data_IF_330890270950
#
_entry.id   IF_330890270950
#
_cell.length_a   1.000
_cell.length_b   1.000
_cell.length_c   1.000
_cell.angle_alpha   90.00
_cell.angle_beta   90.00
_cell.angle_gamma   90.00
#
_symmetry.space_group_name_H-M   'P 1'
#
loop_
_entity.id
_entity.type
_entity.pdbx_description
1 polymer ?
#
# COMPACT_ATOMS: atom_id res chain seq x y z
N UNK A 1 -17.58 -8.65 -21.37
CA UNK A 1 -16.54 -7.30 -21.34
C UNK A 1 -16.71 -6.67 -22.40
N UNK A 2 -17.06 -5.31 -22.18
CA UNK A 2 -16.82 -4.71 -23.32
C UNK A 2 -15.32 -4.29 -23.52
N UNK A 3 -15.04 -4.60 -25.07
CA UNK A 3 -13.53 -4.36 -25.27
C UNK A 3 -12.80 -2.82 -25.48
N UNK A 4 -13.71 -2.00 -25.10
CA UNK A 4 -13.42 -0.30 -24.09
C UNK A 4 -13.23 0.14 -23.22
N UNK A 5 -13.16 -1.09 -21.99
CA UNK A 5 -12.79 -0.12 -20.62
C UNK A 5 -10.91 -0.54 -20.51
N UNK A 6 -10.59 1.02 -20.66
CA UNK A 6 -9.13 1.21 -20.83
C UNK A 6 -8.40 0.45 -18.95
N UNK A 7 -8.92 -0.44 -18.65
CA UNK A 7 -8.88 -0.83 -17.07
C UNK A 7 -8.49 -2.07 -17.25
N UNK A 8 -9.44 -2.50 -18.36
CA UNK A 8 -9.61 -4.62 -18.86
C UNK A 8 -8.11 -4.09 -19.77
N UNK A 9 -7.25 -3.84 -20.48
CA UNK A 9 -6.69 -3.44 -21.54
C UNK A 9 -5.16 -3.86 -20.50
N UNK A 10 -5.16 -2.90 -19.57
CA UNK A 10 -4.10 -3.00 -18.46
C UNK A 10 -4.07 -3.68 -17.68
N UNK A 11 -4.75 -4.62 -17.14
CA UNK A 11 -4.74 -5.71 -16.49
C UNK A 11 -4.38 -6.92 -17.33
N UNK A 12 -5.24 -7.21 -18.55
CA UNK A 12 -4.58 -7.72 -19.65
C UNK A 12 -2.84 -7.83 -19.73
N UNK A 13 -2.42 -6.98 -20.19
CA UNK A 13 -1.12 -6.02 -19.87
C UNK A 13 0.07 -6.64 -19.14
N UNK A 14 -0.83 -6.83 -17.48
CA UNK A 14 0.17 -7.11 -16.45
C UNK A 14 -0.31 -8.39 -16.16
N UNK A 15 -1.40 -9.16 -16.65
CA UNK A 15 -1.14 -10.89 -16.76
C UNK A 15 -0.37 -11.27 -17.94
N UNK A 16 -0.24 -11.01 -18.63
CA UNK A 16 0.31 -11.43 -19.97
C UNK A 16 1.82 -10.94 -19.06
N UNK A 17 2.71 -10.10 -18.80
CA UNK A 17 3.67 -9.78 -18.25
C UNK A 17 3.86 -10.92 -16.67
N UNK A 18 3.32 -11.13 -16.27
CA UNK A 18 2.84 -11.76 -15.38
C UNK A 18 3.29 -13.74 -15.81
N UNK A 19 2.53 -13.81 -16.47
CA UNK A 19 2.76 -15.21 -17.21
C UNK A 19 3.90 -15.80 -17.95
N UNK A 20 4.52 -14.34 -18.64
CA UNK A 20 5.82 -14.39 -18.93
C UNK A 20 7.23 -14.37 -17.90
N UNK A 21 6.76 -13.90 -16.95
CA UNK A 21 7.43 -13.81 -15.78
C UNK A 21 7.54 -15.28 -15.12
N UNK A 22 6.28 -16.13 -14.77
CA UNK A 22 6.24 -17.23 -14.66
C UNK A 22 6.97 -18.54 -15.21
N UNK A 23 6.80 -18.25 -16.63
CA UNK A 23 7.63 -19.18 -17.68
C UNK A 23 9.17 -19.12 -17.66
N UNK A 24 9.97 -18.43 -17.46
CA UNK A 24 11.11 -18.33 -17.10
C UNK A 24 11.65 -18.64 -15.92
N UNK A 25 11.12 -18.85 -14.77
CA UNK A 25 11.49 -19.29 -13.41
C UNK A 25 12.05 -20.87 -13.29
N UNK A 26 11.17 -21.53 -14.09
CA UNK A 26 11.65 -22.83 -14.63
C UNK A 26 12.85 -23.07 -15.09
N UNK A 27 13.59 -22.06 -15.86
CA UNK A 27 14.87 -22.32 -17.14
C UNK A 27 16.14 -22.07 -15.92
N UNK A 28 16.14 -21.64 -15.15
CA UNK A 28 17.40 -21.91 -14.09
C UNK A 28 17.00 -22.81 -13.20
N UNK A 29 16.31 -23.65 -12.80
CA UNK A 29 16.58 -24.55 -11.65
C UNK A 29 17.68 -25.34 -12.23
N UNK A 30 17.99 -26.53 -12.93
CA UNK A 30 18.93 -26.74 -13.78
C UNK A 30 20.05 -25.96 -13.64
N UNK A 31 20.21 -25.47 -13.86
CA UNK A 31 21.76 -24.23 -13.76
C UNK A 31 22.14 -24.21 -12.63
N UNK A 32 20.96 -24.19 -11.42
CA UNK A 32 20.97 -23.45 -10.19
C UNK A 32 21.60 -25.29 -9.62
N UNK A 33 21.51 -25.93 -10.08
CA UNK A 33 21.49 -26.94 -9.12
C UNK A 33 23.34 -27.77 -9.88
N UNK A 34 23.60 -27.48 -11.15
CA UNK A 34 24.79 -27.64 -11.55
C UNK A 34 25.65 -26.87 -10.67
N UNK A 35 25.43 -25.20 -10.60
CA UNK A 35 26.29 -24.30 -9.67
C UNK A 35 26.46 -24.91 -8.07
N UNK A 36 25.67 -25.27 -8.14
CA UNK A 36 25.71 -25.82 -6.66
C UNK A 36 26.82 -26.97 -6.34
N UNK A 37 26.44 -27.83 -7.28
CA UNK A 37 27.11 -29.26 -7.17
C UNK A 37 28.92 -28.72 -7.45
N UNK A 38 28.76 -28.14 -8.57
CA UNK A 38 30.59 -27.58 -8.56
C UNK A 38 30.65 -26.63 -7.78
N UNK A 39 30.41 -25.49 -7.33
CA UNK A 39 30.67 -25.06 -5.80
C UNK A 39 31.08 -25.61 -4.65
N UNK A 40 30.16 -26.81 -4.46
CA UNK A 40 29.94 -28.25 -3.17
C UNK A 40 31.39 -28.75 -3.97
N UNK A 41 31.76 -29.24 -5.01
CA UNK A 41 33.24 -29.93 -4.91
C UNK A 41 34.25 -28.85 -5.27
N UNK A 42 34.22 -27.73 -5.54
CA UNK A 42 35.62 -26.56 -5.12
C UNK A 42 35.55 -26.28 -3.97
N UNK A 43 34.59 -26.32 -2.64
CA UNK A 43 34.97 -26.23 -1.44
C UNK A 43 34.73 -27.73 -0.68
N UNK A 44 34.67 -28.52 -1.29
CA UNK A 44 35.28 -30.30 -0.59
C UNK A 44 36.62 -30.17 -1.31
N UNK A 45 37.10 -29.64 -2.14
CA UNK A 45 38.72 -29.46 -2.76
C UNK A 45 39.65 -28.27 -1.85
N UNK A 46 38.67 -27.73 -1.16
CA UNK A 46 39.28 -26.65 -0.59
C UNK A 46 39.56 -27.24 0.97
N UNK A 47 38.48 -27.66 1.83
CA UNK A 47 38.96 -28.05 2.57
C UNK A 47 39.39 -29.54 2.91
N UNK A 48 39.77 -30.32 1.82
CA UNK A 48 40.84 -31.38 1.65
C UNK A 48 42.24 -30.64 1.84
N UNK A 49 42.39 -29.83 0.95
CA UNK A 49 44.19 -28.95 0.51
C UNK A 49 43.76 -28.47 1.90
N UNK A 50 43.35 -27.57 3.09
CA UNK A 50 43.14 -27.19 4.34
C UNK A 50 43.47 -28.23 5.43
N UNK A 51 42.60 -29.22 5.08
CA UNK A 51 43.64 -30.64 6.07
C UNK A 51 44.56 -31.03 5.73
N UNK A 52 45.01 -31.15 4.71
CA UNK A 52 46.69 -31.22 4.41
C UNK A 52 47.29 -30.50 4.81
N UNK A 53 47.08 -29.35 5.07
CA UNK A 53 48.15 -28.19 5.47
C UNK A 53 47.86 -28.15 7.19
N UNK A 54 46.76 -28.24 7.62
CA UNK A 54 46.72 -28.42 9.24
C UNK A 54 46.82 -29.47 10.12
N UNK A 55 46.86 -30.66 9.69
CA UNK A 55 47.08 -31.76 10.25
C UNK A 55 45.75 -31.88 11.58
N UNK A 56 44.69 -31.17 11.17
CA UNK A 56 43.42 -31.44 12.09
C UNK A 56 42.30 -32.66 11.54
N UNK A 57 42.58 -33.68 11.90
CA UNK A 57 41.34 -34.38 11.82
C UNK A 57 39.84 -34.05 11.77
N UNK A 58 39.52 -33.72 12.89
CA UNK A 58 38.91 -33.68 13.70
C UNK A 58 37.86 -32.01 12.47
N UNK A 59 38.51 -30.94 12.37
CA UNK A 59 38.30 -29.62 12.22
C UNK A 59 37.85 -30.08 10.58
N UNK A 60 38.24 -30.85 9.87
CA UNK A 60 38.48 -31.37 8.27
C UNK A 60 36.92 -31.94 8.79
N UNK A 61 36.52 -33.07 9.55
CA UNK A 61 35.32 -33.81 9.38
C UNK A 61 34.00 -32.64 9.48
N UNK A 62 34.57 -31.99 10.74
CA UNK A 62 32.95 -30.89 11.45
C UNK A 62 33.08 -30.48 10.11
N UNK A 63 33.71 -29.48 9.21
CA UNK A 63 33.73 -28.59 8.16
C UNK A 63 33.33 -29.01 6.58
N UNK A 64 33.29 -30.23 6.79
CA UNK A 64 33.26 -31.56 5.41
C UNK A 64 31.14 -31.80 5.74
N UNK A 65 31.41 -32.22 7.03
CA UNK A 65 29.70 -32.68 7.82
C UNK A 65 29.19 -30.94 7.36
N UNK A 66 29.13 -29.90 8.11
CA UNK A 66 28.59 -28.77 7.84
C UNK A 66 28.22 -28.44 6.14
N UNK A 67 29.67 -28.73 5.20
CA UNK A 67 29.06 -28.34 3.91
C UNK A 67 28.60 -29.04 3.04
N UNK A 68 28.12 -30.38 3.95
CA UNK A 68 27.83 -31.51 2.70
C UNK A 68 26.05 -31.40 3.52
N UNK A 69 26.32 -30.97 4.71
CA UNK A 69 24.52 -30.43 5.59
C UNK A 69 23.69 -29.01 4.51
N UNK A 70 24.77 -28.61 3.93
CA UNK A 70 24.47 -27.00 3.57
C UNK A 70 23.98 -27.38 2.40
N UNK A 71 25.12 -27.82 1.28
CA UNK A 71 24.68 -28.45 0.32
C UNK A 71 23.61 -29.43 -0.27
N UNK A 72 22.92 -30.34 0.93
CA UNK A 72 21.44 -31.35 0.83
C UNK A 72 20.52 -30.64 0.82
N UNK A 73 20.74 -29.31 2.07
CA UNK A 73 19.36 -28.19 2.27
C UNK A 73 19.43 -27.60 0.95
N UNK A 74 20.11 -27.08 0.13
CA UNK A 74 20.32 -25.94 -0.49
C UNK A 74 19.49 -26.85 -2.01
N UNK A 75 20.28 -28.09 -1.96
CA UNK A 75 19.30 -28.83 -3.06
C UNK A 75 18.16 -29.26 -3.00
N UNK A 76 17.70 -29.70 -1.84
CA UNK A 76 16.44 -29.78 -1.21
C UNK A 76 15.52 -28.57 -1.66
N UNK A 77 16.13 -27.70 -1.40
CA UNK A 77 15.24 -26.03 -1.57
C UNK A 77 15.20 -25.71 -3.07
N UNK A 78 16.29 -26.15 -3.83
CA UNK A 78 16.39 -25.74 -5.56
C UNK A 78 15.07 -26.93 -6.38
N UNK A 79 15.21 -28.54 -5.71
CA UNK A 79 14.35 -29.53 -5.80
C UNK A 79 12.77 -28.89 -5.66
N UNK A 80 12.56 -28.39 -4.36
CA UNK A 80 11.24 -27.89 -4.01
C UNK A 80 11.12 -26.55 -4.28
N UNK A 81 11.93 -25.91 -5.64
CA UNK A 81 11.48 -24.58 -5.92
C UNK A 81 10.62 -23.48 -6.11
N UNK A 82 9.78 -24.90 -7.13
CA UNK A 82 8.54 -23.96 -7.82
C UNK A 82 7.56 -24.36 -6.68
N UNK A 83 6.99 -25.45 -5.90
CA UNK A 83 6.02 -26.08 -4.94
C UNK A 83 6.28 -24.61 -3.31
N UNK A 84 6.74 -25.17 -2.89
CA UNK A 84 7.72 -25.28 -1.67
C UNK A 84 8.20 -23.41 -1.15
N UNK A 85 9.06 -23.39 -1.98
CA UNK A 85 9.57 -21.98 -1.54
C UNK A 85 8.92 -20.97 -2.20
N UNK A 86 8.34 -21.36 -3.21
CA UNK A 86 7.51 -20.30 -4.08
C UNK A 86 6.05 -19.73 -3.31
N UNK A 87 5.35 -20.96 -2.69
CA UNK A 87 4.18 -20.92 -2.11
C UNK A 87 4.68 -19.99 -0.41
N UNK A 88 6.08 -20.50 0.40
CA UNK A 88 6.47 -20.00 1.10
C UNK A 88 6.38 -18.41 0.88
N UNK A 89 6.99 -17.53 0.41
CA UNK A 89 6.97 -16.39 0.30
C UNK A 89 5.94 -15.44 -0.51
N UNK A 90 5.33 -16.40 -1.85
CA UNK A 90 4.75 -15.56 -2.76
C UNK A 90 2.97 -15.72 -2.10
N UNK A 91 2.32 -17.65 -1.57
CA UNK A 91 1.31 -17.10 -1.01
C UNK A 91 1.29 -17.18 0.59
N UNK A 92 2.48 -16.55 1.63
CA UNK A 92 2.14 -16.18 2.52
C UNK A 92 1.80 -14.32 2.52
N UNK A 93 2.68 -14.02 1.60
CA UNK A 93 2.90 -12.44 1.28
C UNK A 93 1.18 -12.70 0.81
N UNK A 94 0.51 -13.35 -0.15
CA UNK A 94 -0.44 -12.87 -0.91
C UNK A 94 -1.81 -12.86 0.47
N UNK A 95 -1.10 -14.37 0.97
CA UNK A 95 -2.44 -14.45 2.71
C UNK A 95 -2.50 -13.42 3.29
N UNK A 96 -1.26 -12.95 3.63
CA UNK A 96 -0.93 -11.84 4.27
C UNK A 96 -1.82 -10.39 4.03
N UNK A 97 -1.65 -10.08 2.65
CA UNK A 97 -2.40 -9.04 2.12
C UNK A 97 -3.81 -9.02 2.05
N UNK A 98 -4.49 -10.50 1.84
CA UNK A 98 -5.96 -11.12 1.74
C UNK A 98 -6.28 -10.57 3.35
N UNK A 99 -5.80 -11.15 4.06
CA UNK A 99 -6.03 -11.20 5.56
C UNK A 99 -6.55 -9.30 5.96
N UNK A 100 -5.41 -8.93 5.64
CA UNK A 100 -5.44 -6.98 5.82
C UNK A 100 -6.35 -6.46 5.17
N UNK A 101 -7.08 -6.81 4.09
CA UNK A 101 -7.77 -6.69 3.06
C UNK A 101 -9.39 -7.22 3.38
N UNK A 102 -9.37 -7.60 4.45
CA UNK A 102 -10.62 -8.39 5.22
C UNK A 102 -11.21 -8.98 3.81
N UNK A 103 -10.22 -9.65 3.05
CA UNK A 103 -11.03 -10.74 1.74
C UNK A 103 -11.21 -9.63 0.74
N UNK A 104 -11.45 -8.55 0.56
CA UNK A 104 -11.38 -7.50 -0.75
C UNK A 104 -10.18 -8.03 -1.33
N UNK A 105 -10.57 -9.24 -2.16
CA UNK A 105 -8.94 -9.73 -2.81
C UNK A 105 -8.70 -9.40 -4.08
N UNK A 106 -9.18 -8.35 -4.68
CA UNK A 106 -8.78 -7.69 -6.05
C UNK A 106 -8.51 -6.29 -6.05
N UNK A 107 -7.25 -5.65 -5.91
CA UNK A 107 -7.14 -4.53 -6.05
C UNK A 107 -8.02 -3.69 -7.54
N UNK A 108 -8.51 -3.82 -8.21
CA UNK A 108 -9.08 -3.56 -9.08
C UNK A 108 -10.70 -3.10 -8.67
N UNK A 109 -11.39 -4.10 -7.90
CA UNK A 109 -12.24 -3.80 -7.29
C UNK A 109 -12.35 -2.76 -6.22
N UNK A 110 -10.91 -2.46 -5.12
CA UNK A 110 -10.76 -1.54 -4.63
C UNK A 110 -10.66 -0.22 -5.31
N UNK A 111 -10.43 -0.09 -6.80
CA UNK A 111 -10.19 1.01 -7.19
C UNK A 111 -11.17 1.92 -7.70
N UNK A 112 -12.21 0.19 -7.92
CA UNK A 112 -13.59 1.02 -8.43
C UNK A 112 -14.84 1.55 -7.04
N UNK A 113 -14.11 1.18 -5.79
CA UNK A 113 -14.95 1.58 -4.86
C UNK A 113 -14.32 2.68 -4.77
N UNK A 114 -13.07 3.11 -4.33
CA UNK A 114 -12.21 4.63 -4.91
C UNK A 114 -12.55 5.89 -5.87
N UNK A 115 -12.95 4.90 -7.03
CA UNK A 115 -13.56 5.85 -8.15
C UNK A 115 -15.22 5.80 -7.84
N UNK A 116 -16.20 5.04 -7.39
CA UNK A 116 -17.26 5.94 -6.95
C UNK A 116 -17.48 6.55 -5.96
N UNK A 117 -16.55 6.71 -4.99
CA UNK A 117 -16.48 7.28 -3.89
C UNK A 117 -16.28 8.92 -4.77
N UNK A 118 -14.97 8.83 -5.30
CA UNK A 118 -15.18 9.94 -6.14
C UNK A 118 -16.31 11.14 -7.06
N UNK A 119 -16.79 9.97 -7.74
CA UNK A 119 -18.27 10.00 -8.55
C UNK A 119 -19.26 10.89 -7.12
N UNK A 120 -19.59 10.07 -6.69
CA UNK A 120 -20.54 10.50 -4.98
C UNK A 120 -20.20 12.13 -4.60
N UNK A 121 -18.73 11.93 -4.44
CA UNK A 121 -18.01 13.47 -4.06
C UNK A 121 -19.12 14.86 -5.15
N UNK A 122 -18.53 14.35 -6.52
CA UNK A 122 -19.06 14.97 -7.90
C UNK A 122 -20.59 15.18 -7.06
N UNK A 123 -21.67 14.09 -7.16
CA UNK A 123 -22.93 14.43 -6.86
C UNK A 123 -23.73 15.02 -5.55
N UNK A 124 -22.94 14.58 -4.78
CA UNK A 124 -23.27 15.47 -3.25
C UNK A 124 -23.55 16.76 -3.84
N UNK A 125 -22.99 17.53 -5.13
CA UNK A 125 -23.53 18.95 -5.11
C UNK A 125 -24.57 19.24 -5.57
N UNK A 126 -25.63 18.56 -5.85
CA UNK A 126 -26.65 18.39 -6.66
C UNK A 126 -28.19 18.06 -5.74
N UNK A 127 -27.98 17.36 -4.59
CA UNK A 127 -28.68 16.98 -3.59
C UNK A 127 -29.26 17.47 -2.45
N UNK A 128 -28.84 18.07 -1.88
CA UNK A 128 -29.17 19.10 -0.61
C UNK A 128 -28.94 20.11 0.16
N UNK A 129 -29.44 21.05 -0.48
CA UNK A 129 -29.56 22.76 -0.20
C UNK A 129 -31.53 22.89 0.51
N UNK A 130 -32.00 21.63 0.61
CA UNK A 130 -33.00 21.95 1.54
C UNK A 130 -33.79 20.61 2.32
N UNK A 131 -33.22 20.33 3.46
CA UNK A 131 -34.13 19.64 3.98
C UNK A 131 -33.44 19.67 5.48
N UNK A 132 -33.20 20.29 6.60
CA UNK A 132 -32.98 20.31 8.02
C UNK A 132 -34.39 19.59 8.65
N UNK A 133 -33.87 18.48 9.11
CA UNK A 133 -35.37 17.79 9.51
C UNK A 133 -35.44 17.90 11.13
N UNK A 134 -36.28 18.04 11.83
CA UNK A 134 -35.99 18.36 13.66
C UNK A 134 -36.87 17.25 14.37
N UNK A 135 -36.36 16.73 15.69
CA UNK A 135 -36.78 15.90 16.03
C UNK A 135 -37.42 16.30 17.33
N UNK A 136 -38.81 16.51 17.29
CA UNK A 136 -39.58 17.07 18.71
C UNK A 136 -39.89 15.97 19.62
N UNK A 137 -39.73 16.22 20.61
CA UNK A 137 -40.46 15.63 21.90
C UNK A 137 -41.55 15.58 21.95
N UNK A 138 -42.67 14.48 21.90
CA UNK A 138 -43.98 14.49 21.71
C UNK A 138 -44.54 14.95 23.21
N UNK A 139 -45.18 15.80 23.39
CA UNK A 139 -45.73 15.78 24.70
C UNK A 139 -47.23 15.30 24.79
N UNK A 140 -47.13 14.18 25.19
CA UNK A 140 -48.80 13.61 25.41
C UNK A 140 -49.85 14.15 26.07
N UNK A 141 -50.68 13.42 25.36
CA UNK A 141 -51.69 13.56 26.31
C UNK A 141 -52.59 12.68 25.44
N UNK A 142 -53.19 11.88 26.33
CA UNK A 142 -54.65 11.02 26.60
C UNK A 142 -54.48 9.63 25.19
N UNK A 143 -54.50 8.46 26.01
CA UNK A 143 -55.02 7.47 24.97
C UNK A 143 -54.16 6.69 23.68
N UNK A 144 -53.57 5.29 23.96
CA UNK A 144 -53.00 4.84 22.85
C UNK A 144 -51.51 4.72 22.32
N UNK A 145 -50.92 3.46 22.94
CA UNK A 145 -49.90 3.17 22.69
C UNK A 145 -49.45 3.20 21.43
N UNK A 146 -48.63 4.15 21.19
CA UNK A 146 -47.80 3.40 19.96
C UNK A 146 -46.28 4.74 20.20
N UNK A 147 -45.02 3.85 20.46
CA UNK A 147 -43.65 4.42 21.13
C UNK A 147 -43.27 4.33 19.48
N UNK A 148 -43.26 5.77 18.99
CA UNK A 148 -41.98 5.74 17.71
C UNK A 148 -41.94 7.11 17.64
N UNK A 149 -40.32 7.93 17.45
CA UNK A 149 -40.35 9.23 16.97
C UNK A 149 -40.73 9.33 15.88
N UNK A 150 -41.46 10.63 15.79
CA UNK A 150 -42.11 10.88 14.28
C UNK A 150 -41.09 11.94 13.68
N UNK A 151 -39.89 11.82 12.56
CA UNK A 151 -39.40 12.44 11.89
C UNK A 151 -39.72 13.21 10.75
N UNK A 152 -39.92 14.55 11.21
CA UNK A 152 -40.89 15.37 9.98
C UNK A 152 -39.80 16.23 9.36
N UNK A 153 -39.51 16.10 8.07
CA UNK A 153 -38.50 17.27 7.05
C UNK A 153 -39.45 17.71 6.63
N UNK A 154 -39.24 19.13 6.89
CA UNK A 154 -39.83 20.34 6.14
C UNK A 154 -39.15 20.49 4.89
N UNK A 155 -39.63 20.37 3.32
CA UNK A 155 -39.57 21.08 2.46
C UNK A 155 -39.17 23.01 2.70
N UNK A 156 -37.55 23.34 3.01
CA UNK A 156 -38.05 24.76 2.93
C UNK A 156 -38.44 25.40 1.38
N UNK A 157 -39.79 25.90 1.74
CA UNK A 157 -40.34 26.75 0.41
C UNK A 157 -39.96 28.09 0.61
N UNK A 158 -38.96 28.07 0.42
CA UNK A 158 -37.85 29.73 0.04
C UNK A 158 -39.11 30.41 -1.31
N UNK A 159 -39.72 31.34 -0.04
CA UNK A 159 -40.76 32.30 -0.99
C UNK A 159 -40.15 33.15 -1.15
N UNK A 160 -39.84 33.63 -2.44
CA UNK A 160 -39.96 35.15 -2.89
C UNK A 160 -38.61 36.15 -2.61
N UNK A 161 -37.60 35.96 -2.04
CA UNK A 161 -36.15 36.54 -1.76
C UNK A 161 -35.96 36.77 -3.48
N UNK A 162 -36.04 38.41 -3.90
CA UNK A 162 -35.64 39.02 -5.12
C UNK A 162 -34.25 38.21 -5.27
N UNK A 163 -33.80 37.40 -6.19
CA UNK A 163 -32.47 37.25 -6.64
C UNK A 163 -31.77 38.43 -6.79
N UNK A 164 -31.10 38.84 -5.68
CA UNK A 164 -30.27 39.90 -6.42
C UNK A 164 -28.80 39.29 -6.70
N UNK A 165 -28.55 40.03 -7.71
CA UNK A 165 -27.66 39.17 -8.99
C UNK A 165 -26.06 39.84 -7.37
N UNK A 166 -26.46 40.04 -7.03
CA UNK A 166 -25.44 40.51 -5.78
C UNK A 166 -25.01 39.41 -5.19
N UNK A 167 -26.06 38.95 -4.35
CA UNK A 167 -26.17 37.64 -3.45
C UNK A 167 -25.26 36.49 -4.10
N UNK A 168 -25.41 36.24 -5.64
CA UNK A 168 -25.05 35.51 -6.80
C UNK A 168 -23.69 35.77 -6.53
N UNK A 169 -23.13 36.69 -7.20
CA UNK A 169 -21.90 37.14 -7.11
C UNK A 169 -21.19 37.17 -5.78
N UNK A 170 -21.26 37.68 -4.73
CA UNK A 170 -20.35 37.49 -3.71
C UNK A 170 -20.53 36.16 -2.91
N UNK A 171 -21.28 35.09 -3.49
CA UNK A 171 -21.09 33.66 -3.07
C UNK A 171 -20.05 33.28 -3.64
N UNK A 172 -20.12 33.47 -5.39
CA UNK A 172 -19.47 33.13 -6.66
C UNK A 172 -17.99 32.50 -5.91
N UNK A 173 -17.33 33.54 -4.91
CA UNK A 173 -15.60 33.37 -4.24
C UNK A 173 -15.93 31.68 -3.73
N UNK A 174 -16.61 31.70 -2.79
CA UNK A 174 -17.16 30.41 -2.12
C UNK A 174 -16.71 28.88 -3.13
N UNK A 175 -18.88 29.74 -4.06
CA UNK A 175 -18.58 28.29 -4.34
C UNK A 175 -17.38 27.74 -5.57
N UNK A 176 -16.82 29.22 -6.22
CA UNK A 176 -15.47 28.57 -6.99
C UNK A 176 -14.57 28.06 -6.09
N UNK A 177 -13.99 28.18 -4.87
CA UNK A 177 -13.41 27.43 -3.74
C UNK A 177 -13.63 26.06 -3.43
N UNK A 178 -15.39 25.96 -3.06
CA UNK A 178 -15.32 24.10 -3.20
C UNK A 178 -15.39 23.75 -4.15
N UNK A 179 -15.53 24.52 -5.09
CA UNK A 179 -15.11 23.38 -6.75
C UNK A 179 -13.31 22.91 -6.67
N UNK A 180 -13.03 24.24 -6.13
CA UNK A 180 -11.26 23.68 -6.41
C UNK A 180 -11.01 22.60 -5.08
N UNK A 181 -11.76 22.53 -4.00
CA UNK A 181 -11.38 21.83 -3.08
C UNK A 181 -11.82 19.94 -3.61
N UNK A 182 -12.87 20.40 -4.42
CA UNK A 182 -13.18 19.06 -5.10
C UNK A 182 -12.81 18.47 -6.25
N UNK A 183 -11.97 19.49 -7.10
CA UNK A 183 -10.95 18.80 -7.81
C UNK A 183 -9.61 18.15 -7.07
N UNK A 184 -9.34 19.28 -6.18
CA UNK A 184 -8.25 18.56 -5.43
C UNK A 184 -8.43 16.89 -4.85
N UNK A 185 -9.39 17.13 -4.10
CA UNK A 185 -10.18 15.47 -3.71
C UNK A 185 -9.68 14.60 -4.60
N UNK A 186 -10.76 14.80 -5.58
CA UNK A 186 -10.51 13.95 -6.45
C UNK A 186 -9.43 13.62 -7.38
N UNK A 187 -8.57 14.49 -7.56
CA UNK A 187 -7.55 14.00 -7.95
C UNK A 187 -6.38 13.61 -6.87
N UNK A 188 -6.93 13.46 -5.70
CA UNK A 188 -5.90 12.98 -4.45
C UNK A 188 -6.32 11.39 -4.86
N UNK A 189 -7.60 11.29 -4.22
CA UNK A 189 -8.15 9.90 -4.89
C UNK A 189 -7.90 8.96 -5.64
N UNK A 190 -8.11 10.17 -7.07
CA UNK A 190 -7.56 9.19 -8.25
C UNK A 190 -5.78 9.16 -8.34
N UNK A 191 -4.59 9.72 -7.81
CA UNK A 191 -3.48 9.33 -7.76
C UNK A 191 -3.19 8.08 -6.39
N UNK A 192 -3.84 8.39 -5.35
CA UNK A 192 -4.15 7.13 -4.23
C UNK A 192 -4.31 5.72 -4.97
N UNK A 193 -5.58 5.74 -5.83
CA UNK A 193 -6.02 4.42 -6.59
C UNK A 193 -4.90 4.21 -7.70
N UNK A 194 -4.05 4.92 -8.58
CA UNK A 194 -3.30 4.49 -9.29
C UNK A 194 -1.69 4.49 -8.59
N UNK A 195 -1.48 5.01 -7.65
CA UNK A 195 -0.26 4.76 -7.30
C UNK A 195 -0.34 3.19 -6.34
N UNK A 196 -1.52 3.33 -5.64
CA UNK A 196 -1.47 1.59 -5.60
C UNK A 196 -1.61 0.47 -6.38
N UNK A 197 -2.12 0.96 -7.42
CA UNK A 197 -1.74 -0.19 -8.47
C UNK A 197 -0.58 -0.08 -8.85
N UNK A 198 -0.05 0.72 -9.30
CA UNK A 198 1.40 0.80 -9.57
C UNK A 198 2.51 -0.45 -8.44
N UNK A 199 2.16 0.30 -7.13
CA UNK A 199 3.20 -0.18 -5.84
C UNK A 199 2.48 -2.38 -5.96
N UNK A 200 1.20 -2.25 -5.75
CA UNK A 200 0.76 -3.63 -5.83
C UNK A 200 1.07 -4.31 -7.06
N UNK A 201 1.32 -3.83 -8.46
CA UNK A 201 1.51 -4.58 -9.67
C UNK A 201 3.68 -4.77 -9.63
N UNK A 202 4.04 -3.79 -8.96
CA UNK A 202 5.69 -3.50 -9.11
C UNK A 202 5.97 -4.67 -8.20
N UNK A 203 4.93 -4.77 -6.71
CA UNK A 203 5.28 -6.09 -6.36
C UNK A 203 5.63 -7.46 -6.85
N UNK A 204 4.83 -7.52 -7.29
CA UNK A 204 4.98 -9.34 -8.22
C UNK A 204 5.73 -9.21 -9.44
N UNK A 205 6.16 -8.07 -9.99
CA UNK A 205 7.23 -8.26 -10.92
C UNK A 205 8.37 -8.78 -10.68
N UNK A 206 8.42 -7.34 -9.56
CA UNK A 206 10.19 -7.78 -8.40
C UNK A 206 10.05 -9.16 -7.67
N UNK A 207 9.20 -9.48 -7.64
CA UNK A 207 8.90 -11.13 -6.64
C UNK A 207 8.93 -12.18 -8.08
N UNK A 208 8.54 -11.78 -9.37
CA UNK A 208 9.21 -12.47 -10.58
C UNK A 208 10.74 -12.25 -11.02
N UNK A 209 11.39 -11.44 -10.89
CA UNK A 209 12.76 -11.06 -10.99
C UNK A 209 13.81 -11.95 -10.03
N UNK A 210 12.94 -11.56 -8.71
CA UNK A 210 14.02 -12.41 -7.90
C UNK A 210 13.42 -14.16 -7.89
N UNK A 211 12.53 -14.83 -7.42
CA UNK A 211 12.19 -16.27 -7.82
C UNK A 211 13.11 -16.41 -9.51
N UNK A 212 13.66 -15.68 -10.24
CA UNK A 212 13.66 -16.22 -11.68
C UNK A 212 15.14 -16.20 -11.17
N UNK A 213 16.12 -15.14 -10.66
CA UNK A 213 17.28 -15.12 -10.21
C UNK A 213 17.81 -16.27 -8.92
N UNK A 214 17.01 -16.38 -8.10
CA UNK A 214 16.77 -17.40 -7.29
C UNK A 214 17.95 -18.27 -7.13
N UNK A 215 17.42 -19.64 -7.92
CA UNK A 215 18.32 -20.80 -8.23
C UNK A 215 19.82 -20.44 -8.42
N UNK A 216 19.97 -19.28 -9.02
CA UNK A 216 21.51 -19.25 -9.66
C UNK A 216 21.94 -18.49 -8.54
N UNK A 217 21.45 -17.81 -7.25
CA UNK A 217 21.90 -16.60 -6.13
C UNK A 217 21.58 -17.55 -5.13
N UNK A 218 21.31 -18.63 -4.62
CA UNK A 218 21.18 -19.40 -3.81
C UNK A 218 22.32 -20.05 -3.45
N UNK A 219 23.45 -21.30 -4.68
CA UNK A 219 24.81 -21.62 -4.19
C UNK A 219 25.47 -20.80 -3.95
N UNK A 220 25.51 -19.55 -3.89
CA UNK A 220 26.47 -18.81 -3.40
C UNK A 220 26.68 -18.91 -1.51
N UNK A 221 25.60 -19.20 -1.37
CA UNK A 221 25.59 -19.14 0.49
C UNK A 221 26.85 -19.92 1.01
N UNK A 222 27.27 -21.75 -0.11
CA UNK A 222 28.54 -22.08 0.51
C UNK A 222 29.51 -21.59 0.90
N UNK A 223 29.70 -20.38 -0.14
CA UNK A 223 31.34 -19.70 -0.35
C UNK A 223 31.41 -18.49 0.48
N UNK A 224 31.83 -18.47 1.83
CA UNK A 224 31.84 -17.30 2.83
C UNK A 224 31.99 -15.81 1.92
N UNK A 225 33.00 -16.06 1.27
CA UNK A 225 33.12 -14.67 0.46
C UNK A 225 31.96 -14.04 -0.21
N UNK A 226 31.40 -14.76 -0.48
CA UNK A 226 30.26 -14.14 -1.60
C UNK A 226 28.66 -14.79 -1.36
N UNK A 227 28.92 -14.25 0.08
CA UNK A 227 27.38 -14.93 1.15
C UNK A 227 26.46 -13.76 0.91
N UNK A 228 27.08 -12.56 0.62
CA UNK A 228 26.69 -11.22 -0.24
C UNK A 228 25.30 -11.20 -0.65
N UNK A 229 26.03 -12.58 -2.08
CA UNK A 229 25.03 -12.51 -3.21
C UNK A 229 23.52 -13.33 -2.75
N UNK A 230 23.54 -14.15 -1.55
CA UNK A 230 22.57 -14.90 -1.40
C UNK A 230 21.64 -13.67 -0.56
N UNK A 231 22.57 -13.50 0.62
CA UNK A 231 22.01 -12.07 1.57
C UNK A 231 21.35 -10.89 1.04
N UNK A 232 21.66 -10.45 -0.33
CA UNK A 232 21.08 -9.57 -0.81
C UNK A 232 19.81 -10.15 -2.43
N UNK A 233 20.08 -11.24 -2.11
CA UNK A 233 18.78 -11.88 -3.37
C UNK A 233 17.29 -12.09 -2.27
N UNK A 234 17.92 -12.80 -1.20
CA UNK A 234 16.93 -12.90 0.11
C UNK A 234 16.05 -11.51 0.82
N UNK A 235 16.91 -10.67 0.94
CA UNK A 235 16.66 -9.14 1.53
C UNK A 235 15.74 -8.55 0.27
N UNK A 236 16.07 -8.78 -1.09
CA UNK A 236 15.19 -8.14 -2.38
C UNK A 236 13.88 -9.42 -2.36
N UNK A 237 13.76 -10.68 -2.27
CA UNK A 237 12.61 -10.87 -2.44
C UNK A 237 11.66 -10.54 -0.89
N UNK A 238 12.07 -10.46 -0.06
CA UNK A 238 11.29 -10.42 1.01
C UNK A 238 10.95 -8.89 1.01
N UNK A 239 11.73 -7.76 0.44
CA UNK A 239 11.48 -6.17 0.04
C UNK A 239 10.41 -6.58 -0.70
N UNK A 240 10.43 -6.80 -1.87
CA UNK A 240 9.22 -7.21 -2.99
C UNK A 240 8.17 -7.69 -2.90
N UNK A 241 7.93 -8.93 -1.64
CA UNK A 241 7.09 -9.55 -1.11
C UNK A 241 6.01 -8.63 -0.47
N UNK A 242 6.94 -7.31 0.81
CA UNK A 242 6.51 -6.21 1.53
C UNK A 242 5.64 -5.56 1.23
N UNK A 243 6.22 -4.95 -0.34
CA UNK A 243 5.45 -3.77 -1.25
C UNK A 243 4.25 -4.00 -1.14
N UNK A 244 3.66 -5.51 -1.38
CA UNK A 244 2.08 -5.73 -1.59
C UNK A 244 1.99 -5.81 -0.11
N UNK A 245 2.27 -6.46 0.64
CA UNK A 245 1.42 -6.42 2.44
C UNK A 245 0.86 -4.95 3.06
N UNK A 246 2.48 -3.65 2.60
CA UNK A 246 2.32 -2.40 3.43
C UNK A 246 1.59 -1.95 2.37
N UNK A 247 1.56 -1.88 1.01
CA UNK A 247 0.25 -1.43 0.08
C UNK A 247 -1.22 -1.48 0.66
N UNK A 248 -1.48 -3.15 0.88
CA UNK A 248 -2.88 -3.06 0.99
C UNK A 248 -2.58 -2.71 2.95
N UNK A 249 -1.80 -2.32 3.76
CA UNK A 249 -1.73 -1.86 5.38
C UNK A 249 -2.09 -0.50 5.06
N UNK A 250 -1.50 0.21 3.97
CA UNK A 250 -1.58 1.34 4.24
C UNK A 250 -3.59 2.15 3.94
N UNK A 251 -3.58 0.82 2.79
CA UNK A 251 -5.13 0.99 2.33
C UNK A 251 -6.00 0.81 2.96
N UNK A 252 -5.74 0.09 3.97
CA UNK A 252 -6.90 -0.44 4.72
C UNK A 252 -6.70 0.55 6.23
N UNK A 253 -5.52 1.34 6.35
CA UNK A 253 -5.52 2.41 7.78
C UNK A 253 -6.13 3.38 6.90
N UNK A 254 -5.86 3.71 5.63
CA UNK A 254 -6.56 5.01 5.04
C UNK A 254 -8.12 4.86 5.26
N UNK A 255 -8.74 3.37 4.43
CA UNK A 255 -9.91 3.56 4.50
C UNK A 255 -10.85 3.30 6.09
N UNK A 256 -10.03 3.09 7.58
CA UNK A 256 -10.74 3.18 8.68
C UNK A 256 -10.44 4.05 8.89
N UNK A 257 -9.76 5.28 9.02
CA UNK A 257 -8.97 6.47 9.14
C UNK A 257 -10.60 7.24 8.93
N UNK A 258 -10.26 7.29 7.42
CA UNK A 258 -11.05 8.49 6.40
C UNK A 258 -12.33 8.32 6.60
N UNK A 259 -12.80 6.82 6.45
CA UNK A 259 -14.76 6.70 6.85
C UNK A 259 -15.40 7.30 8.20
N UNK A 260 -14.65 7.28 8.91
CA UNK A 260 -15.30 7.46 10.51
C UNK A 260 -15.17 8.72 10.68
N UNK A 261 -13.96 9.58 10.32
CA UNK A 261 -13.43 10.81 10.55
C UNK A 261 -14.79 12.06 10.02
N UNK A 262 -14.55 10.91 8.32
CA UNK A 262 -15.89 11.92 7.67
C UNK A 262 -16.91 11.79 8.32
N UNK A 263 -17.24 10.69 8.96
CA UNK A 263 -18.90 10.61 9.45
C UNK A 263 -19.36 11.14 10.44
N UNK A 264 -18.18 11.50 11.77
CA UNK A 264 -17.94 12.36 12.64
C UNK A 264 -18.19 14.11 12.46
N UNK A 265 -17.54 13.82 11.57
CA UNK A 265 -17.20 15.68 11.04
C UNK A 265 -18.39 16.23 10.24
N UNK A 266 -19.07 14.88 9.24
CA UNK A 266 -20.42 15.20 8.75
C UNK A 266 -22.02 15.89 9.96
N UNK A 267 -21.04 14.43 10.74
CA UNK A 267 -22.61 14.55 11.86
C UNK A 267 -22.59 15.80 13.16
N UNK A 268 -20.69 15.76 13.65
CA UNK A 268 -20.75 17.39 14.52
C UNK A 268 -21.22 18.71 13.40
N UNK A 269 -21.17 18.56 12.30
CA UNK A 269 -21.16 20.00 11.97
C UNK A 269 -22.56 19.65 11.67
N UNK A 270 -23.82 18.42 11.68
CA UNK A 270 -24.97 18.87 11.24
C UNK A 270 -25.77 19.29 12.52
N UNK A 271 -25.10 18.87 14.03
CA UNK A 271 -25.55 19.20 15.04
C UNK A 271 -25.61 20.47 15.18
N UNK A 272 -24.69 21.13 14.53
CA UNK A 272 -24.19 22.95 14.87
C UNK A 272 -25.10 23.58 13.82
N UNK A 273 -25.31 23.48 13.28
CA UNK A 273 -26.36 24.13 12.48
C UNK A 273 -27.75 25.11 13.19
N UNK A 274 -27.77 26.02 13.56
CA UNK A 274 -29.30 27.01 13.51
C UNK A 274 -29.47 27.35 12.47
N UNK A 275 -31.07 27.69 12.61
CA UNK A 275 -31.87 27.85 11.39
C UNK A 275 -31.59 29.08 10.69
N UNK A 276 -30.20 29.82 10.29
CA UNK A 276 -29.80 31.37 10.09
C UNK A 276 -28.85 30.79 9.15
N UNK A 277 -29.07 31.05 7.81
CA UNK A 277 -29.12 30.65 5.89
C UNK A 277 -27.56 31.37 5.63
N UNK A 278 -26.66 31.23 6.41
CA UNK A 278 -25.43 31.70 6.12
C UNK A 278 -24.14 30.92 6.83
N UNK A 279 -24.63 30.00 7.79
CA UNK A 279 -24.02 29.05 8.13
C UNK A 279 -23.62 28.10 7.14
N UNK A 280 -24.64 27.62 6.33
CA UNK A 280 -24.72 26.27 5.28
C UNK A 280 -23.55 26.69 4.27
N UNK A 281 -23.09 27.69 3.98
CA UNK A 281 -21.87 27.65 2.68
C UNK A 281 -20.67 27.35 3.79
N UNK A 282 -20.28 28.07 5.07
CA UNK A 282 -19.31 27.29 5.59
C UNK A 282 -19.29 26.48 5.92
N UNK A 283 -20.33 25.67 5.88
CA UNK A 283 -20.28 24.19 6.00
C UNK A 283 -20.08 23.00 5.25
N UNK A 284 -19.87 23.79 3.99
CA UNK A 284 -19.76 22.90 2.92
C UNK A 284 -18.32 23.15 2.44
N UNK A 285 -17.76 24.07 2.40
CA UNK A 285 -16.24 24.62 2.27
C UNK A 285 -15.41 23.63 3.71
N UNK A 286 -15.91 23.65 4.88
CA UNK A 286 -15.27 22.92 5.39
C UNK A 286 -14.73 21.56 5.62
N UNK A 287 -16.28 20.78 5.45
CA UNK A 287 -16.40 18.87 4.72
C UNK A 287 -15.15 18.76 4.06
N UNK A 288 -15.45 19.82 2.56
CA UNK A 288 -14.93 19.84 1.79
C UNK A 288 -12.95 19.89 1.36
N UNK A 289 -12.94 20.83 2.72
CA UNK A 289 -11.56 20.67 2.92
C UNK A 289 -11.06 20.10 3.60
N UNK A 290 -11.53 19.25 4.83
CA UNK A 290 -11.30 18.32 5.23
C UNK A 290 -11.09 16.69 4.63
N UNK A 291 -12.11 16.52 3.67
CA UNK A 291 -11.87 15.46 2.57
C UNK A 291 -10.48 15.45 2.08
N UNK A 292 -10.70 17.10 1.09
CA UNK A 292 -9.08 17.21 0.11
C UNK A 292 -7.88 17.33 0.97
N UNK A 293 -8.18 17.32 2.47
CA UNK A 293 -6.47 17.18 3.40
C UNK A 293 -6.48 15.71 3.54
N UNK A 294 -7.45 15.08 3.89
CA UNK A 294 -7.61 13.71 4.36
C UNK A 294 -7.15 12.67 2.83
N UNK A 295 -7.87 13.03 1.97
CA UNK A 295 -7.75 12.14 1.14
C UNK A 295 -5.81 12.57 0.17
N UNK A 296 -5.46 13.77 0.53
CA UNK A 296 -3.92 14.13 0.07
C UNK A 296 -3.11 13.38 1.12
N UNK A 297 -3.12 13.19 2.18
CA UNK A 297 -2.34 12.86 3.34
C UNK A 297 -2.30 11.15 2.40
N UNK A 298 -3.30 10.76 2.27
CA UNK A 298 -3.71 8.82 1.75
C UNK A 298 -2.52 8.98 0.71
N UNK A 299 -2.89 10.20 0.06
CA UNK A 299 -2.33 9.47 -1.43
C UNK A 299 -0.69 9.60 -0.92
N UNK A 300 -0.16 10.46 -0.33
CA UNK A 300 1.07 11.09 0.16
C UNK A 300 1.66 9.51 0.82
N UNK A 301 1.05 8.83 1.47
CA UNK A 301 0.86 7.38 2.61
C UNK A 301 1.62 6.55 1.31
N UNK A 302 0.38 6.74 0.40
CA UNK A 302 0.75 5.52 -0.64
C UNK A 302 2.14 5.53 -1.17
N UNK A 303 2.15 6.52 -1.60
CA UNK A 303 4.05 7.21 -2.16
C UNK A 303 4.54 6.81 -1.52
N UNK A 304 5.08 6.54 -0.07
CA UNK A 304 6.31 6.45 0.58
C UNK A 304 6.61 4.40 1.00
N UNK A 305 4.59 3.67 0.54
CA UNK A 305 5.02 2.43 0.09
C UNK A 305 5.99 1.74 0.12
N UNK A 306 7.10 2.04 -0.88
CA UNK A 306 7.96 1.37 -1.16
C UNK A 306 9.40 1.27 -0.29
N UNK A 307 9.41 2.97 0.14
CA UNK A 307 10.20 3.38 0.95
C UNK A 307 10.23 2.13 2.37
N UNK A 308 8.97 2.37 3.18
CA UNK A 308 8.83 1.80 3.81
C UNK A 308 9.17 0.11 4.57
N UNK A 309 8.64 -0.30 3.09
CA UNK A 309 9.06 -1.73 2.81
C UNK A 309 10.70 -1.83 2.73
N UNK A 310 11.47 -1.01 2.09
CA UNK A 310 12.60 -0.79 2.59
C UNK A 310 13.31 -0.70 3.91
N UNK A 311 12.69 0.30 4.11
CA UNK A 311 13.36 0.92 5.88
C UNK A 311 13.01 -0.38 6.71
N UNK A 312 11.57 -1.61 6.84
CA UNK A 312 11.92 -2.65 7.47
C UNK A 312 12.56 -3.15 7.57
N UNK A 313 13.26 -3.87 6.00
CA UNK A 313 13.87 -5.02 5.85
C UNK A 313 15.52 -4.40 6.55
N UNK A 314 16.01 -3.03 6.01
CA UNK A 314 17.23 -2.91 6.46
C UNK A 314 17.47 -2.33 7.72
N UNK A 315 16.61 -2.40 8.51
CA UNK A 315 17.12 -2.36 9.80
C UNK A 315 17.53 -0.75 10.43
N UNK A 316 17.63 -0.07 8.98
CA UNK A 316 17.67 1.45 9.16
C UNK A 316 16.56 1.88 8.82
N UNK A 317 15.79 2.06 10.59
CA UNK A 317 14.42 2.89 10.82
C UNK A 317 14.60 4.24 10.66
N UNK A 318 14.74 4.55 9.19
CA UNK A 318 15.12 5.93 8.65
C UNK A 318 13.86 5.62 7.40
N UNK A 319 12.82 6.64 7.83
CA UNK A 319 11.98 7.73 6.79
C UNK A 319 12.86 8.82 7.19
N UNK A 320 13.96 8.51 5.66
CA UNK A 320 14.69 9.30 5.21
C UNK A 320 13.33 10.66 4.29
N UNK A 321 13.14 11.26 5.35
CA UNK A 321 12.07 12.72 5.03
C UNK A 321 12.86 13.34 4.23
N UNK A 322 14.27 12.95 3.22
CA UNK A 322 15.24 13.43 2.73
C UNK A 322 14.26 14.23 1.60
N UNK A 323 13.14 14.76 1.16
CA UNK A 323 12.34 15.03 0.71
C UNK A 323 11.79 16.33 1.35
N UNK A 324 11.78 16.88 2.65
CA UNK A 324 11.66 18.21 3.61
C UNK A 324 12.88 18.74 3.73
N UNK A 325 13.55 19.64 3.09
CA UNK A 325 13.93 20.08 3.40
C UNK A 325 15.79 19.77 3.23
N UNK A 326 16.75 21.13 2.75
CA UNK A 326 18.08 20.48 2.40
C UNK A 326 18.59 20.54 3.78
N UNK A 327 19.02 19.23 4.46
CA UNK A 327 20.34 18.85 5.07
C UNK A 327 21.52 19.54 4.50
N UNK A 328 21.78 20.16 4.13
CA UNK A 328 23.19 21.05 4.19
C UNK A 328 23.24 21.24 5.59
N UNK A 329 24.34 20.44 6.29
CA UNK A 329 24.70 21.06 7.80
C UNK A 329 24.95 19.78 8.73
N UNK A 330 25.83 18.41 7.93
CA UNK A 330 26.97 18.46 8.98
C UNK A 330 28.06 17.82 8.22
N UNK A 331 29.03 19.04 8.38
CA UNK A 331 30.26 18.85 8.21
C UNK A 331 31.57 17.96 8.80
N UNK A 332 32.21 17.33 8.16
CA UNK A 332 32.97 16.50 8.75
C UNK A 332 33.71 17.13 10.21
N UNK A 333 33.78 16.47 10.72
CA UNK A 333 34.44 16.93 11.89
C UNK A 333 36.31 16.73 11.93
N UNK A 334 37.07 17.58 11.92
CA UNK A 334 38.55 17.16 11.65
C UNK A 334 39.39 16.57 12.53
N UNK A 335 39.97 15.71 12.03
CA UNK A 335 40.16 14.30 13.20
C UNK A 335 41.42 15.13 14.45
N UNK A 336 40.82 14.39 15.23
CA UNK A 336 41.33 14.70 17.16
C UNK A 336 42.88 14.05 16.66
N UNK A 337 44.06 15.01 16.24
CA UNK A 337 45.14 13.94 16.87
C UNK A 337 45.40 14.33 18.47
N UNK A 338 45.38 13.02 19.01
CA UNK A 338 46.06 13.12 20.25
C UNK A 338 47.06 11.47 20.71
N UNK A 339 47.85 11.54 20.83
CA UNK A 339 49.07 11.19 20.96
C UNK A 339 48.87 9.70 22.10
#
# INVERSE_FOLDING_TARGET
MNANDPLGIVNELFQLMQKVGLELYGKFISEGIELLLVLGLVMTTWHTLMWMLADTTIDYFVNQLNLLVKVAILLLMLTAWTDTVRDFFIGNMERTAQQISANSAAPVDTVRTLWSAAQTIFSLTRADASSICEELPKLADDDAQLAGNQRICHLGHGANKKNSWFDTLSNLSFVLLSFIFKVIAVLAIAQMAVAFMLVAQMSSFLLAIGFCLGPILLPWYIFPATEFLFNGWLRFIIVAGLYKVIAWLMLTIVQAGINPAMQKFVVQLGAGVGPYVSSQLDFHCLTMLGLAFTSSVGAYMMWQVPQIAQGIVSGHGALNFQGFGPSRMAGPLPPNHRR
#
